data_IF_472390752647
#
_entry.id   IF_472390752647
#
_cell.length_a   1.000
_cell.length_b   1.000
_cell.length_c   1.000
_cell.angle_alpha   90.00
_cell.angle_beta   90.00
_cell.angle_gamma   90.00
#
_symmetry.space_group_name_H-M   'P 1'
#
loop_
_entity.id
_entity.type
_entity.pdbx_description
1 polymer ?
#
# COMPACT_ATOMS: atom_id res chain seq x y z
N UNK A 1 -5.88 16.37 2.12
CA UNK A 1 -5.75 15.00 2.54
C UNK A 1 -5.40 14.33 0.79
N UNK A 2 -4.06 13.34 1.24
CA UNK A 2 -3.63 12.88 0.17
C UNK A 2 -3.25 11.84 -0.06
N UNK A 3 -3.70 10.83 -0.92
CA UNK A 3 -3.02 9.50 -0.65
C UNK A 3 -2.53 8.60 -1.76
N UNK A 4 -1.49 8.22 -1.57
CA UNK A 4 0.00 7.38 -2.41
C UNK A 4 -0.83 5.75 -2.45
N UNK A 5 -0.67 5.76 -3.95
CA UNK A 5 -1.09 4.09 -4.50
C UNK A 5 -0.23 4.00 -5.16
N UNK A 6 0.25 2.65 -4.74
CA UNK A 6 1.84 2.36 -5.59
C UNK A 6 1.19 1.02 -6.37
N UNK A 7 2.08 1.12 -7.59
CA UNK A 7 1.39 0.14 -8.28
C UNK A 7 3.06 -0.98 -8.93
N UNK A 8 2.71 -1.97 -8.12
CA UNK A 8 3.82 -3.28 -8.34
C UNK A 8 3.83 -3.79 -9.35
N UNK A 9 2.97 -4.11 -10.19
CA UNK A 9 2.83 -4.59 -11.87
C UNK A 9 3.61 -4.33 -12.38
N UNK A 10 4.50 -5.13 -13.19
CA UNK A 10 5.56 -4.79 -14.33
C UNK A 10 5.06 -4.01 -15.48
N UNK A 11 3.57 -3.78 -15.59
CA UNK A 11 2.58 -3.55 -16.53
C UNK A 11 2.01 -1.69 -15.97
N UNK A 12 2.91 -0.85 -16.64
CA UNK A 12 2.22 0.45 -15.68
C UNK A 12 0.85 0.69 -15.96
N UNK A 13 -0.28 0.32 -17.16
CA UNK A 13 -1.59 0.41 -17.15
C UNK A 13 -2.03 -1.35 -17.60
N UNK A 14 -1.67 -2.11 -16.41
CA UNK A 14 -2.04 -3.71 -16.48
C UNK A 14 -3.37 -3.44 -15.78
N UNK A 15 -3.93 -4.95 -15.40
CA UNK A 15 -5.02 -5.38 -14.15
C UNK A 15 -4.88 -4.67 -12.88
N UNK A 16 -3.69 -4.34 -12.38
CA UNK A 16 -3.33 -3.48 -11.08
C UNK A 16 -3.44 -2.36 -10.91
N UNK A 17 -3.02 -1.67 -12.36
CA UNK A 17 -2.71 -0.73 -12.48
C UNK A 17 -4.67 0.04 -12.54
N UNK A 18 -5.47 -0.87 -13.19
CA UNK A 18 -7.31 -0.68 -13.39
C UNK A 18 -7.77 -0.32 -11.91
N UNK A 19 -7.46 -1.41 -10.92
CA UNK A 19 -8.03 -1.55 -10.06
C UNK A 19 -7.55 -0.28 -9.24
N UNK A 20 -6.22 0.10 -9.29
CA UNK A 20 -6.00 1.43 -8.40
C UNK A 20 -6.57 2.86 -8.90
N UNK A 21 -6.64 2.52 -10.01
CA UNK A 21 -7.71 3.97 -10.73
C UNK A 21 -9.15 4.06 -10.32
N UNK A 22 -9.56 2.64 -9.90
CA UNK A 22 -11.03 2.85 -9.44
C UNK A 22 -10.80 2.84 -7.69
N UNK A 23 -9.78 3.08 -6.91
CA UNK A 23 -9.47 3.21 -5.45
C UNK A 23 -9.34 4.79 -5.81
N UNK A 24 -8.56 4.87 -6.77
CA UNK A 24 -8.31 6.85 -6.61
C UNK A 24 -9.73 7.47 -7.00
N UNK A 25 -10.66 6.80 -8.20
CA UNK A 25 -11.96 7.37 -8.36
C UNK A 25 -12.34 7.48 -6.53
N UNK A 26 -12.19 6.26 -5.98
CA UNK A 26 -13.61 6.77 -4.90
C UNK A 26 -12.67 7.46 -3.55
N UNK A 27 -11.37 7.76 -3.50
CA UNK A 27 -10.74 8.70 -3.18
C UNK A 27 -11.23 9.96 -3.23
N UNK A 28 -11.18 10.41 -4.59
CA UNK A 28 -11.48 11.66 -4.93
C UNK A 28 -13.15 12.35 -5.06
N UNK A 29 -14.23 10.92 -5.09
CA UNK A 29 -15.35 11.28 -4.51
C UNK A 29 -15.77 11.71 -3.32
N UNK A 30 -14.50 10.99 -2.51
CA UNK A 30 -14.57 11.21 -0.89
C UNK A 30 -14.07 12.75 -0.34
N UNK A 31 -13.08 12.99 -0.97
CA UNK A 31 -12.31 14.28 -0.89
C UNK A 31 -11.45 14.17 -0.66
N UNK A 32 -10.64 13.45 -1.13
CA UNK A 32 -9.24 12.84 -1.09
C UNK A 32 -8.39 12.93 -2.07
N UNK A 33 -7.02 13.27 -2.79
CA UNK A 33 -6.51 13.16 -3.34
C UNK A 33 -5.44 12.29 -3.52
N UNK A 34 -5.64 11.45 -4.53
CA UNK A 34 -4.91 10.54 -5.11
C UNK A 34 -3.57 10.42 -6.20
N UNK A 35 -2.37 9.90 -5.50
CA UNK A 35 -0.94 9.89 -6.68
C UNK A 35 -1.40 8.21 -6.71
N UNK A 36 -0.98 8.21 -7.90
CA UNK A 36 -0.34 6.51 -8.40
C UNK A 36 1.20 6.39 -9.16
N UNK A 37 2.07 5.68 -8.34
CA UNK A 37 3.15 5.57 -8.61
C UNK A 37 3.60 4.60 -9.17
N UNK A 38 3.95 4.15 -10.50
CA UNK A 38 4.36 2.74 -10.84
C UNK A 38 5.75 2.93 -10.71
N UNK A 39 6.24 1.64 -10.02
CA UNK A 39 7.73 0.88 -9.93
C UNK A 39 8.60 0.64 -10.80
N UNK A 40 7.59 0.74 -12.38
CA UNK A 40 8.61 0.41 -13.22
C UNK A 40 8.59 -0.94 -13.76
N UNK A 41 9.42 -1.34 -14.68
CA UNK A 41 9.91 -2.89 -14.80
C UNK A 41 10.89 -3.44 -15.32
N UNK A 42 11.97 -2.91 -14.25
CA UNK A 42 13.31 -2.99 -14.14
C UNK A 42 13.47 -3.85 -13.19
N UNK A 43 14.49 -4.82 -12.87
CA UNK A 43 14.91 -5.32 -11.66
C UNK A 43 15.37 -4.81 -10.56
N UNK A 44 14.51 -5.21 -9.44
CA UNK A 44 14.40 -4.29 -8.42
C UNK A 44 14.77 -4.82 -7.34
N UNK A 45 16.18 -4.54 -6.54
CA UNK A 45 16.82 -5.30 -5.23
C UNK A 45 16.18 -5.49 -4.42
N UNK A 46 16.03 -6.41 -3.36
CA UNK A 46 15.32 -6.43 -2.05
C UNK A 46 16.42 -5.93 -1.24
N UNK A 47 15.79 -6.02 0.10
CA UNK A 47 16.25 -5.46 1.11
C UNK A 47 17.60 -6.35 1.49
N UNK A 48 18.65 -5.83 1.54
CA UNK A 48 19.86 -6.68 1.94
C UNK A 48 20.58 -6.53 3.00
N UNK A 49 19.31 -5.61 4.32
CA UNK A 49 20.06 -5.40 5.60
C UNK A 49 21.10 -4.50 6.01
N UNK A 50 21.91 -3.87 4.99
CA UNK A 50 23.04 -3.03 5.68
C UNK A 50 22.52 -2.10 6.40
N UNK A 51 21.69 -1.72 6.98
CA UNK A 51 21.21 -0.66 7.88
C UNK A 51 21.78 0.98 7.29
N UNK A 52 22.22 0.98 6.73
CA UNK A 52 22.87 2.54 6.13
C UNK A 52 21.33 3.81 5.96
N UNK A 53 20.20 3.24 5.69
CA UNK A 53 18.94 4.13 6.14
C UNK A 53 18.70 4.46 7.29
N UNK A 54 19.44 3.87 8.11
CA UNK A 54 19.17 4.16 9.36
C UNK A 54 20.12 5.40 9.79
N UNK A 55 21.09 5.63 9.35
CA UNK A 55 21.70 7.03 9.20
C UNK A 55 21.14 8.27 8.31
N UNK A 56 21.02 7.88 6.84
CA UNK A 56 20.96 8.71 6.02
C UNK A 56 19.71 9.10 5.68
N UNK A 57 18.18 8.29 6.57
CA UNK A 57 16.83 8.63 6.18
C UNK A 57 16.59 7.86 4.39
N UNK A 58 17.44 7.21 3.81
CA UNK A 58 17.46 6.93 2.04
C UNK A 58 17.77 5.30 1.93
N UNK A 59 17.60 4.86 1.23
CA UNK A 59 17.96 3.64 0.93
C UNK A 59 19.50 3.53 -0.09
N UNK A 60 20.77 2.78 0.29
CA UNK A 60 22.01 3.11 -0.94
C UNK A 60 21.71 2.57 -2.34
N UNK A 61 20.77 1.86 -2.65
CA UNK A 61 19.97 1.41 -3.96
C UNK A 61 19.32 3.20 -4.29
N UNK A 62 19.61 3.57 -5.33
CA UNK A 62 18.92 5.01 -5.40
C UNK A 62 18.52 4.90 -6.88
N UNK A 63 17.14 4.13 -6.48
CA UNK A 63 16.22 3.92 -7.51
C UNK A 63 14.44 4.26 -6.71
N UNK A 64 13.27 4.02 -7.40
CA UNK A 64 11.95 4.57 -7.20
C UNK A 64 11.76 4.28 -5.43
N UNK A 65 12.61 3.54 -4.62
CA UNK A 65 11.89 3.74 -3.26
C UNK A 65 12.66 4.75 -2.43
N UNK A 66 13.65 5.28 -3.13
CA UNK A 66 14.03 6.82 -2.48
C UNK A 66 13.33 7.92 -2.89
N UNK A 67 12.50 7.85 -3.67
CA UNK A 67 11.19 8.88 -4.53
C UNK A 67 9.58 8.22 -3.65
N UNK A 68 9.48 7.39 -3.01
CA UNK A 68 8.38 6.96 -2.56
C UNK A 68 8.79 7.35 -1.16
N UNK A 69 9.57 7.69 -0.85
CA UNK A 69 9.74 7.75 1.00
C UNK A 69 9.23 9.54 1.11
N UNK A 70 9.60 10.47 0.49
CA UNK A 70 8.72 12.13 0.83
C UNK A 70 7.65 11.88 0.09
N UNK A 71 6.92 11.07 -0.28
CA UNK A 71 5.74 10.89 -1.35
C UNK A 71 4.93 10.59 0.04
N UNK A 72 5.26 9.34 0.69
CA UNK A 72 5.09 8.53 2.01
C UNK A 72 4.63 9.41 3.14
N UNK A 73 5.95 10.25 3.50
CA UNK A 73 5.85 10.93 4.68
C UNK A 73 4.56 12.08 4.24
N UNK A 74 4.16 12.57 3.32
CA UNK A 74 3.26 13.50 2.82
C UNK A 74 1.73 12.69 2.97
N UNK A 75 1.77 11.32 2.66
CA UNK A 75 0.32 10.80 2.25
C UNK A 75 -0.50 10.50 3.95
N UNK A 76 -1.59 10.69 3.23
CA UNK A 76 -2.66 10.69 4.69
C UNK A 76 -2.97 8.80 4.85
N UNK A 77 -2.50 8.45 3.52
CA UNK A 77 -3.39 6.96 2.95
C UNK A 77 -2.13 6.13 2.16
N UNK A 78 -2.05 5.42 2.51
CA UNK A 78 -1.24 4.29 1.25
C UNK A 78 -1.93 3.35 1.11
N UNK A 79 -1.97 3.09 -0.65
CA UNK A 79 -2.58 1.80 -1.41
C UNK A 79 -1.38 1.02 -1.73
N UNK A 80 -1.45 -0.73 -1.19
CA UNK A 80 -0.11 -1.01 -2.11
C UNK A 80 -0.82 -2.19 -3.04
N UNK A 81 -0.64 -1.93 -4.88
CA UNK A 81 -1.36 -2.72 -5.48
C UNK A 81 0.12 -3.74 -5.95
N UNK A 82 -0.69 -4.97 -6.22
CA UNK A 82 0.02 -6.00 -6.66
C UNK A 82 -0.79 -6.82 -7.81
N UNK A 83 -0.04 -7.60 -8.49
CA UNK A 83 -0.54 -8.88 -9.39
C UNK A 83 0.20 -9.90 -8.58
N UNK A 84 -0.84 -10.92 -8.44
CA UNK A 84 -0.18 -12.44 -8.30
C UNK A 84 0.36 -13.43 -8.52
N UNK A 85 1.79 -13.25 -8.25
CA UNK A 85 2.94 -14.44 -8.82
C UNK A 85 2.60 -15.67 -8.05
N UNK A 86 2.33 -16.38 -8.69
CA UNK A 86 2.86 -17.85 -7.85
C UNK A 86 2.24 -18.11 -6.31
N UNK A 87 1.20 -17.45 -6.55
CA UNK A 87 -0.10 -17.29 -5.13
C UNK A 87 0.70 -16.13 -4.21
N UNK A 88 1.94 -15.25 -4.55
CA UNK A 88 1.91 -14.47 -3.60
C UNK A 88 1.73 -13.14 -4.10
N UNK A 89 2.13 -12.02 -3.92
CA UNK A 89 2.48 -10.45 -4.60
C UNK A 89 3.35 -10.59 -5.04
N UNK A 90 3.49 -9.65 -6.14
CA UNK A 90 5.01 -9.75 -6.76
C UNK A 90 6.23 -9.45 -6.09
N UNK A 91 7.50 -9.97 -7.01
CA UNK A 91 8.94 -9.78 -6.52
C UNK A 91 9.26 -8.55 -6.25
N UNK A 92 8.37 -7.25 -7.37
CA UNK A 92 8.61 -6.31 -7.47
C UNK A 92 8.31 -5.28 -6.39
N UNK A 93 6.69 -5.34 -5.99
CA UNK A 93 6.51 -5.16 -5.18
C UNK A 93 7.18 -5.10 -3.52
N UNK A 94 7.29 -6.28 -3.41
CA UNK A 94 7.79 -6.75 -1.97
C UNK A 94 9.32 -6.49 -2.12
N UNK A 95 10.22 -6.40 -3.27
CA UNK A 95 11.44 -6.09 -2.94
C UNK A 95 11.63 -4.20 -2.47
N UNK A 96 10.21 -3.77 -3.25
CA UNK A 96 10.17 -2.14 -2.93
C UNK A 96 10.04 -1.98 -1.45
N UNK A 97 8.89 -2.44 -0.89
CA UNK A 97 8.26 -2.42 0.22
C UNK A 97 8.79 -2.66 1.24
N UNK A 98 9.66 -4.21 1.29
CA UNK A 98 10.63 -4.38 2.26
C UNK A 98 11.45 -3.39 2.62
N UNK A 99 11.71 -2.36 1.26
CA UNK A 99 13.10 -1.66 1.39
C UNK A 99 12.31 0.01 2.33
N UNK A 100 11.04 0.42 1.66
CA UNK A 100 10.36 1.82 2.22
C UNK A 100 10.33 1.44 3.26
N UNK A 101 9.83 0.43 3.56
CA UNK A 101 9.04 0.43 5.15
C UNK A 101 10.41 -0.12 6.31
N UNK A 102 11.25 -0.82 5.97
CA UNK A 102 12.72 -0.86 6.34
C UNK A 102 13.52 0.36 7.19
N UNK A 103 13.50 1.10 6.09
CA UNK A 103 14.28 2.59 6.06
C UNK A 103 13.87 3.17 7.56
N UNK A 104 12.80 3.33 8.10
CA UNK A 104 12.73 3.85 9.23
C UNK A 104 12.11 5.50 9.15
N UNK A 105 12.55 6.06 7.56
CA UNK A 105 12.66 7.09 7.24
C UNK A 105 11.28 7.86 6.81
N UNK A 106 10.16 6.96 6.88
CA UNK A 106 8.32 7.26 6.92
C UNK A 106 8.01 7.14 8.34
N UNK A 107 7.34 8.50 8.84
CA UNK A 107 6.17 8.26 10.00
C UNK A 107 4.99 7.32 9.37
N UNK A 108 4.53 6.22 10.03
CA UNK A 108 3.31 5.65 9.55
C UNK A 108 2.59 6.02 10.75
N UNK A 109 2.72 6.68 11.59
CA UNK A 109 1.56 7.00 12.33
C UNK A 109 0.51 7.22 12.40
N UNK A 110 -0.86 7.20 12.71
CA UNK A 110 -2.30 7.79 11.93
C UNK A 110 -2.51 7.44 10.60
N UNK A 111 -1.62 6.84 9.61
CA UNK A 111 -1.74 6.54 8.36
C UNK A 111 -2.66 5.74 7.79
N UNK A 112 -3.50 5.58 6.87
CA UNK A 112 -4.04 4.38 6.47
C UNK A 112 -3.70 3.37 5.71
N UNK A 113 -3.82 2.30 5.49
CA UNK A 113 -3.44 1.58 4.99
C UNK A 113 -4.15 0.50 4.41
N UNK A 114 -3.63 0.45 2.78
CA UNK A 114 -5.08 -0.92 2.39
C UNK A 114 -3.81 -1.32 1.27
N UNK A 115 -4.46 -2.34 0.64
CA UNK A 115 -3.68 -3.83 0.11
C UNK A 115 -5.00 -3.49 -0.86
N UNK A 116 -4.54 -4.15 -2.28
CA UNK A 116 -5.27 -4.34 -3.96
C UNK A 116 -4.58 -5.42 -4.48
N UNK A 117 -5.14 -6.78 -4.92
CA UNK A 117 -4.35 -7.70 -5.36
C UNK A 117 -4.90 -7.56 -6.68
N UNK A 118 -4.39 -8.15 -7.82
CA UNK A 118 -5.04 -8.14 -9.25
C UNK A 118 -4.62 -10.15 -9.33
N UNK A 119 -5.48 -11.33 -10.02
CA UNK A 119 -5.13 -12.81 -10.30
C UNK A 119 -6.28 -12.94 -11.85
N UNK A 120 -5.82 -13.87 -12.36
CA UNK A 120 -6.54 -14.47 -12.96
C UNK A 120 -7.26 -15.37 -12.70
N UNK A 121 -6.70 -16.17 -11.50
CA UNK A 121 -7.57 -17.23 -10.94
C UNK A 121 -7.66 -17.71 -9.60
N UNK A 122 -6.77 -17.47 -8.74
CA UNK A 122 -6.10 -18.09 -7.79
C UNK A 122 -5.11 -17.14 -7.30
N UNK A 123 -4.89 -17.66 -5.45
CA UNK A 123 -3.63 -16.87 -4.96
C UNK A 123 -3.85 -15.66 -4.35
N UNK A 124 -4.91 -14.79 -4.84
CA UNK A 124 -5.29 -13.47 -4.27
C UNK A 124 -5.04 -13.33 -2.74
N UNK A 125 -5.84 -14.03 -2.12
CA UNK A 125 -6.37 -14.32 -0.46
C UNK A 125 -4.87 -14.43 0.19
N UNK A 126 -3.80 -14.87 -0.49
CA UNK A 126 -2.31 -15.41 0.38
C UNK A 126 -1.51 -13.59 -0.33
N UNK A 127 -1.84 -13.59 -0.98
CA UNK A 127 -1.10 -12.07 -1.52
C UNK A 127 -1.71 -11.01 -0.57
N UNK A 128 -3.04 -10.73 -0.77
CA UNK A 128 -3.64 -9.72 0.19
C UNK A 128 -3.20 -10.06 1.57
N UNK A 129 -2.82 -11.27 2.20
CA UNK A 129 -2.60 -11.27 3.55
C UNK A 129 -0.93 -10.92 3.82
N UNK A 130 0.00 -11.55 2.64
CA UNK A 130 1.24 -10.93 2.57
C UNK A 130 1.46 -9.47 2.59
N UNK A 131 0.69 -8.65 1.80
CA UNK A 131 0.44 -7.38 1.85
C UNK A 131 0.36 -6.29 3.12
N UNK A 132 -0.92 -6.72 3.40
CA UNK A 132 -1.60 -6.44 4.75
C UNK A 132 -0.80 -6.67 6.05
N UNK A 133 0.17 -7.55 6.12
CA UNK A 133 1.28 -7.72 7.38
C UNK A 133 2.17 -5.77 7.28
N UNK A 134 2.41 -5.54 6.23
CA UNK A 134 3.10 -4.28 6.49
C UNK A 134 2.38 -3.18 7.03
N UNK A 135 1.23 -2.99 7.03
CA UNK A 135 0.16 -2.37 7.61
C UNK A 135 -0.21 -2.31 9.43
N UNK A 136 0.28 -4.07 9.39
CA UNK A 136 0.33 -4.24 11.46
C UNK A 136 1.46 -4.27 11.70
N UNK A 137 2.50 -4.23 11.10
CA UNK A 137 3.57 -4.26 11.80
C UNK A 137 3.94 -3.03 11.87
N UNK A 138 3.68 -1.96 10.91
CA UNK A 138 3.66 -0.22 11.20
C UNK A 138 2.85 0.29 12.22
N UNK A 139 1.63 -0.53 12.52
CA UNK A 139 0.56 0.85 13.44
C UNK A 139 -0.45 1.17 12.59
N UNK A 140 -0.48 1.13 11.22
CA UNK A 140 -1.44 1.65 10.47
C UNK A 140 -2.42 1.08 10.44
N UNK A 141 -4.22 1.46 10.33
CA UNK A 141 -5.12 1.41 10.31
C UNK A 141 -5.40 0.75 9.44
N UNK A 142 -5.91 -0.33 8.77
CA UNK A 142 -6.03 -1.61 7.79
C UNK A 142 -7.75 -0.92 7.04
N UNK A 143 -7.53 -0.29 5.92
CA UNK A 143 -8.95 0.24 5.31
C UNK A 143 -9.75 -1.37 4.65
N UNK A 144 -11.09 -2.20 5.40
CA UNK A 144 -11.18 -2.82 4.09
C UNK A 144 -12.63 -1.95 3.40
N UNK A 145 -13.00 -3.06 2.18
CA UNK A 145 -13.77 -2.63 1.27
C UNK A 145 -14.93 -3.49 2.26
N UNK A 146 -16.18 -3.85 0.92
CA UNK A 146 -17.38 -4.53 1.37
C UNK A 146 -17.04 -5.69 1.07
N UNK A 147 -15.98 -5.93 0.94
CA UNK A 147 -15.14 -7.45 -0.05
C UNK A 147 -14.12 -7.48 0.14
N UNK A 148 -13.28 -8.63 0.17
CA UNK A 148 -11.42 -8.71 -0.26
C UNK A 148 -11.30 -7.72 -1.33
N UNK A 149 -10.42 -7.06 -1.08
CA UNK A 149 -9.55 -6.07 -2.46
C UNK A 149 -8.96 -7.11 -3.32
N UNK A 150 -10.08 -7.57 -3.99
CA UNK A 150 -9.26 -8.62 -5.28
C UNK A 150 -10.14 -8.15 -6.52
N UNK A 151 -9.45 -7.95 -7.62
CA UNK A 151 -10.13 -7.95 -9.16
C UNK A 151 -9.77 -9.46 -9.78
N UNK A 152 -10.34 -9.70 -10.85
CA UNK A 152 -9.89 -10.72 -11.51
C UNK A 152 -10.00 -10.90 -12.92
N UNK A 153 -8.92 -11.21 -13.92
CA UNK A 153 -8.92 -10.44 -15.08
C UNK A 153 -7.41 -10.81 -15.59
N UNK A 154 -7.22 -11.20 -16.59
CA UNK A 154 -5.89 -11.49 -17.49
C UNK A 154 -5.46 -10.30 -18.01
N UNK A 155 -6.04 -9.60 -18.72
CA UNK A 155 -5.71 -8.29 -19.40
C UNK A 155 -6.95 -7.46 -18.59
N UNK A 156 -6.95 -5.85 -18.87
CA UNK A 156 -7.59 -4.82 -18.82
C UNK A 156 -8.90 -4.76 -18.81
N UNK A 157 -9.07 -5.20 -20.10
CA UNK A 157 -10.57 -5.83 -20.76
C UNK A 157 -10.97 -6.83 -20.57
N UNK A 158 -10.65 -8.03 -19.78
CA UNK A 158 -11.26 -8.63 -18.96
C UNK A 158 -11.49 -8.31 -17.51
N UNK A 159 -10.75 -7.34 -16.79
CA UNK A 159 -10.64 -7.13 -15.27
C UNK A 159 -12.00 -6.10 -15.37
N UNK A 160 -12.15 -5.43 -16.36
CA UNK A 160 -13.23 -4.62 -17.20
C UNK A 160 -14.95 -5.49 -16.46
N UNK A 161 -14.84 -6.26 -16.50
CA UNK A 161 -16.13 -6.79 -16.87
C UNK A 161 -16.35 -7.99 -14.89
N UNK A 162 -15.33 -7.64 -14.62
CA UNK A 162 -15.38 -7.90 -12.95
C UNK A 162 -16.26 -6.53 -12.02
N UNK A 163 -17.07 -6.95 -12.07
CA UNK A 163 -18.24 -5.28 -11.85
C UNK A 163 -18.15 -5.65 -10.48
N UNK A 164 -17.98 -6.59 -9.50
CA UNK A 164 -18.04 -6.46 -7.88
C UNK A 164 -16.48 -6.17 -7.98
N UNK A 165 -15.52 -6.69 -8.81
CA UNK A 165 -14.20 -6.49 -8.21
C UNK A 165 -14.27 -4.62 -8.21
N UNK A 166 -14.45 -4.12 -9.58
CA UNK A 166 -14.64 -2.92 -9.72
C UNK A 166 -15.34 -1.82 -8.71
N UNK A 167 -16.43 -2.03 -8.26
CA UNK A 167 -17.15 -1.76 -7.35
C UNK A 167 -16.21 -1.74 -5.83
N UNK A 168 -15.73 -2.84 -5.73
CA UNK A 168 -15.14 -3.27 -4.24
C UNK A 168 -14.17 -2.16 -4.51
N UNK A 169 -13.15 -2.13 -5.46
CA UNK A 169 -11.92 -1.14 -5.37
C UNK A 169 -12.57 0.64 -5.28
N UNK A 170 -13.65 0.89 -6.14
CA UNK A 170 -13.95 2.29 -5.63
C UNK A 170 -14.80 1.90 -4.20
N UNK A 171 -15.39 1.17 -3.72
CA UNK A 171 -15.79 1.27 -2.45
C UNK A 171 -14.76 1.92 -1.47
N UNK A 172 -13.61 0.53 -1.60
CA UNK A 172 -12.25 0.78 -0.94
C UNK A 172 -11.89 2.21 -0.98
N UNK A 173 -11.71 3.11 -1.96
CA UNK A 173 -11.30 4.25 -2.03
C UNK A 173 -12.33 5.25 -1.24
N UNK A 174 -14.04 5.23 -1.03
CA UNK A 174 -14.42 5.87 -0.43
C UNK A 174 -14.52 5.88 1.17
N UNK A 175 -14.45 4.22 1.52
CA UNK A 175 -14.07 4.15 3.00
C UNK A 175 -12.62 4.57 3.12
N UNK A 176 -11.51 4.88 2.74
CA UNK A 176 -10.21 4.87 2.64
C UNK A 176 -10.38 6.49 3.59
N UNK A 177 -11.09 6.95 2.15
CA UNK A 177 -11.53 9.20 2.22
C UNK A 177 -12.38 9.33 3.76
N UNK A 178 -13.22 8.10 3.82
CA UNK A 178 -13.74 8.56 5.40
C UNK A 178 -12.82 8.36 6.50
N UNK A 179 -12.13 7.57 5.98
CA UNK A 179 -11.23 6.78 7.72
C UNK A 179 -9.75 7.59 7.72
N UNK A 180 -9.46 8.68 6.79
CA UNK A 180 -8.67 9.44 6.56
C UNK A 180 -9.07 10.92 7.34
N UNK A 181 -10.70 11.03 6.37
CA UNK A 181 -11.26 12.39 7.35
C UNK A 181 -11.62 12.07 8.78
N UNK A 182 -12.00 10.93 9.46
CA UNK A 182 -12.20 10.73 10.88
C UNK A 182 -11.10 11.03 11.37
N UNK A 183 -9.93 10.12 11.11
CA UNK A 183 -8.74 10.47 11.52
C UNK A 183 -8.13 11.78 11.99
N UNK A 184 -8.16 12.76 10.91
CA UNK A 184 -7.98 14.38 10.77
C UNK A 184 -8.97 14.97 11.93
N UNK A 185 -10.46 14.89 11.46
CA UNK A 185 -11.48 15.11 12.82
C UNK A 185 -10.88 14.71 14.06
N UNK A 186 -10.90 13.63 14.56
CA UNK A 186 -10.48 12.95 15.91
C UNK A 186 -9.08 13.86 16.05
N UNK A 187 -7.93 14.01 15.40
CA UNK A 187 -6.87 15.03 15.71
C UNK A 187 -6.88 16.05 15.53
N UNK A 188 -8.05 17.26 15.30
CA UNK A 188 -8.20 18.49 15.54
C UNK A 188 -8.99 18.48 16.65
N UNK A 189 -9.91 17.33 17.34
CA UNK A 189 -10.49 17.26 18.50
C UNK A 189 -9.37 17.12 19.50
N UNK A 190 -8.35 16.90 19.24
CA UNK A 190 -7.29 16.64 20.25
C UNK A 190 -7.43 15.09 20.95
N UNK A 191 -8.04 14.05 19.65
CA UNK A 191 -7.77 12.56 19.70
C UNK A 191 -6.17 12.01 19.33
N UNK A 192 -5.38 12.45 19.54
CA UNK A 192 -3.64 11.97 19.42
C UNK A 192 -3.82 10.45 18.89
N UNK A 193 -2.60 10.46 18.25
CA UNK A 193 -2.23 8.69 17.98
C UNK A 193 -2.19 8.22 19.36
N UNK A 194 -1.84 7.10 19.86
CA UNK A 194 -1.39 6.56 20.89
C UNK A 194 0.02 6.19 21.15
N UNK A 195 0.14 5.95 19.96
CA UNK A 195 1.66 5.83 20.39
C UNK A 195 2.45 4.13 20.52
N UNK A 196 3.43 3.91 21.15
CA UNK A 196 3.75 2.38 21.38
C UNK A 196 3.87 2.51 22.91
N UNK A 197 2.77 1.40 23.39
CA UNK A 197 2.80 1.58 24.84
C UNK A 197 4.78 1.17 25.43
N UNK A 198 5.31 -0.44 24.70
CA UNK A 198 6.43 -0.29 25.28
C UNK A 198 7.82 -0.79 23.92
N UNK A 199 8.88 0.09 23.79
CA UNK A 199 9.81 -0.42 23.00
C UNK A 199 11.04 -1.72 23.41
N UNK A 200 10.52 -2.27 24.03
CA UNK A 200 11.22 -3.51 24.16
C UNK A 200 11.41 -4.59 23.40
N UNK A 201 12.57 -5.20 22.78
CA UNK A 201 12.53 -5.94 21.82
C UNK A 201 13.21 -7.19 22.35
N UNK A 202 11.90 -7.90 22.04
CA UNK A 202 12.87 -9.56 22.37
C UNK A 202 13.04 -10.02 21.33
N UNK A 203 14.00 -10.36 21.98
CA UNK A 203 14.62 -11.81 21.22
C UNK A 203 14.56 -13.11 21.58
N UNK A 204 14.25 -14.46 21.15
CA UNK A 204 13.99 -15.88 22.01
C UNK A 204 15.41 -16.32 22.11
N UNK A 205 16.18 -15.42 21.80
CA UNK A 205 17.83 -15.86 22.24
C UNK A 205 18.21 -15.04 23.23
N UNK A 206 18.04 -16.36 24.56
CA UNK A 206 18.80 -15.99 26.14
C UNK A 206 20.53 -15.99 25.51
#
# INVERSE_FOLDING_TARGET
MKALLINGSPHRQGCTNLALEYVAKGLAEGGVDAQIVWLGSKPLAGCMACNACRKTGRCVHDDVVNELIPLANEADGIVIGSPVHYAAASGQVTSAMHRLFYTGAVDWSGKAGASVVSCRRGGASAAFDQLNKYFTITGMPIVSSYYWNQIHGNTPEEAMRDEEGLATMQQLGLNMAWLIRCIKAGRDAGFAYPGRVHNAKTNFIR
#
